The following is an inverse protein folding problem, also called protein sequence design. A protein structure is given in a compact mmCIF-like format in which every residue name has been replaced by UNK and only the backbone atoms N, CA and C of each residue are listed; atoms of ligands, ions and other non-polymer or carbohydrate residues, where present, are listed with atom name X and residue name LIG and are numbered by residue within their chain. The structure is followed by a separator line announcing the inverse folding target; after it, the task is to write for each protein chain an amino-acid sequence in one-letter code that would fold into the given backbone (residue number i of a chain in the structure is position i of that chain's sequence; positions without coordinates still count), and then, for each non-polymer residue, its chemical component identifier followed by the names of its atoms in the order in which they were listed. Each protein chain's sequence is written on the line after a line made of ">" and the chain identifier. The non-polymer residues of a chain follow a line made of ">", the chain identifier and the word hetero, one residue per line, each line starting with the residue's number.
data_IF_383034845491
#
_entry.id   IF_383034845491
#
_cell.length_a   1.000
_cell.length_b   1.000
_cell.length_c   1.000
_cell.angle_alpha   90.00
_cell.angle_beta   90.00
_cell.angle_gamma   90.00
#
_symmetry.space_group_name_H-M   'P 1'
#
loop_
_entity.id
_entity.type
_entity.pdbx_description
1 polymer ?
#
# COMPACT_ATOMS: atom_id res chain seq x y z
N UNK A 1 21.07 -19.98 -10.58
CA UNK A 1 19.83 -19.68 -10.12
C UNK A 1 19.75 -18.18 -10.47
N UNK A 2 18.10 -17.56 -9.99
CA UNK A 2 18.03 -16.20 -10.51
C UNK A 2 18.26 -15.63 -8.84
N UNK A 3 18.14 -16.03 -8.15
CA UNK A 3 18.96 -15.58 -6.72
C UNK A 3 19.93 -15.38 -6.72
N UNK A 4 21.02 -15.88 -7.04
CA UNK A 4 22.62 -15.72 -7.19
C UNK A 4 22.61 -14.28 -8.13
N UNK A 5 21.99 -14.47 -9.51
CA UNK A 5 22.13 -13.23 -10.37
C UNK A 5 21.55 -11.77 -9.85
N UNK A 6 20.51 -11.78 -8.76
CA UNK A 6 20.00 -10.99 -8.24
C UNK A 6 20.62 -10.18 -6.81
N UNK A 7 21.63 -10.91 -6.38
CA UNK A 7 22.71 -10.80 -5.32
C UNK A 7 21.89 -11.12 -4.09
N UNK A 8 21.21 -12.09 -3.89
CA UNK A 8 20.22 -11.90 -2.54
C UNK A 8 21.20 -13.15 -1.86
N UNK A 9 21.35 -14.37 -2.73
CA UNK A 9 21.90 -15.80 -1.80
C UNK A 9 23.68 -15.54 -2.23
N UNK A 10 24.13 -15.85 -1.46
CA UNK A 10 25.84 -16.39 -1.81
C UNK A 10 26.19 -16.78 -3.22
N UNK A 11 27.17 -16.33 -3.78
CA UNK A 11 27.95 -16.98 -4.94
C UNK A 11 28.90 -18.41 -4.07
N UNK A 12 28.35 -19.84 -4.40
CA UNK A 12 29.33 -20.80 -4.02
C UNK A 12 29.71 -21.66 -5.12
N UNK A 13 29.37 -21.67 -6.63
CA UNK A 13 30.18 -22.02 -7.26
C UNK A 13 31.28 -21.74 -8.06
N UNK A 14 32.44 -22.34 -7.86
CA UNK A 14 33.90 -21.80 -7.87
C UNK A 14 34.20 -21.60 -9.59
N UNK A 15 33.70 -22.25 -10.65
CA UNK A 15 33.11 -21.74 -11.78
C UNK A 15 32.80 -19.86 -12.09
N UNK A 16 31.73 -19.84 -11.22
CA UNK A 16 31.12 -18.64 -11.01
C UNK A 16 31.93 -17.28 -10.82
N UNK A 17 32.75 -18.06 -8.97
CA UNK A 17 33.58 -17.33 -8.74
C UNK A 17 35.29 -16.65 -9.45
N UNK A 18 35.30 -17.67 -10.52
CA UNK A 18 36.59 -17.89 -10.88
C UNK A 18 36.14 -16.44 -12.38
N UNK A 19 35.23 -16.35 -12.65
CA UNK A 19 34.28 -15.32 -13.31
C UNK A 19 35.13 -14.08 -13.14
N UNK A 20 34.67 -13.09 -14.53
CA UNK A 20 35.46 -11.81 -14.74
C UNK A 20 34.24 -11.28 -13.81
N UNK A 21 33.12 -11.40 -13.14
CA UNK A 21 32.00 -10.89 -12.24
C UNK A 21 32.36 -10.31 -11.40
N UNK A 22 31.78 -9.22 -11.10
CA UNK A 22 31.70 -8.39 -9.99
C UNK A 22 31.19 -8.50 -8.66
N UNK A 23 31.86 -9.05 -7.87
CA UNK A 23 31.19 -9.18 -6.40
C UNK A 23 31.38 -7.98 -5.35
N UNK A 24 30.67 -7.90 -4.63
CA UNK A 24 30.66 -7.75 -2.71
C UNK A 24 30.70 -8.60 -2.21
N UNK A 25 31.52 -8.33 -0.82
CA UNK A 25 31.26 -9.20 0.19
C UNK A 25 30.79 -8.50 1.36
N UNK A 26 29.56 -9.67 1.91
CA UNK A 26 29.15 -9.05 3.62
C UNK A 26 29.04 -10.65 3.97
N UNK A 27 29.46 -10.18 5.44
CA UNK A 27 29.67 -10.94 6.45
C UNK A 27 30.65 -12.21 5.94
N UNK A 28 31.60 -12.27 5.35
CA UNK A 28 32.57 -12.79 4.38
C UNK A 28 32.42 -14.01 3.39
N UNK A 29 30.89 -13.93 2.98
CA UNK A 29 30.58 -14.22 1.56
C UNK A 29 30.07 -13.34 0.19
N UNK A 30 30.52 -13.57 -0.52
CA UNK A 30 30.30 -13.44 -1.71
C UNK A 30 28.62 -13.18 -2.52
N UNK A 31 28.83 -12.13 -2.90
CA UNK A 31 27.48 -11.89 -3.59
C UNK A 31 27.79 -11.12 -5.07
N UNK A 32 26.85 -11.39 -5.92
CA UNK A 32 27.10 -10.68 -7.01
C UNK A 32 26.83 -9.57 -6.79
N UNK A 33 27.34 -8.14 -7.30
CA UNK A 33 27.07 -7.17 -7.38
C UNK A 33 25.99 -6.63 -8.33
N UNK A 34 24.84 -6.63 -7.57
CA UNK A 34 23.63 -6.45 -8.16
C UNK A 34 22.66 -5.15 -7.49
N UNK A 35 22.62 -4.03 -8.36
CA UNK A 35 21.72 -3.01 -8.03
C UNK A 35 20.14 -3.77 -7.87
N UNK A 36 19.76 -4.96 -8.19
CA UNK A 36 18.62 -5.54 -7.98
C UNK A 36 18.30 -5.92 -6.31
N UNK A 37 19.06 -5.99 -6.01
CA UNK A 37 19.15 -6.18 -4.19
C UNK A 37 18.49 -5.28 -3.37
N UNK A 38 18.81 -3.61 -4.01
CA UNK A 38 18.02 -2.75 -3.44
C UNK A 38 16.56 -3.02 -3.91
N UNK A 39 16.14 -3.03 -5.03
CA UNK A 39 14.88 -2.67 -5.21
C UNK A 39 13.81 -3.49 -4.65
N UNK A 40 12.68 -3.05 -4.56
CA UNK A 40 11.54 -3.47 -4.01
C UNK A 40 10.69 -4.80 -5.28
N UNK A 41 9.56 -5.35 -4.68
CA UNK A 41 8.83 -5.75 -5.18
C UNK A 41 8.42 -5.54 -6.95
N UNK A 42 8.17 -5.85 -7.94
CA UNK A 42 7.48 -5.70 -8.81
C UNK A 42 5.76 -5.17 -8.40
N UNK A 43 5.36 -4.25 -8.63
CA UNK A 43 4.46 -3.51 -8.42
C UNK A 43 3.23 -3.91 -9.47
N UNK A 44 2.00 -3.55 -9.22
CA UNK A 44 0.52 -3.61 -10.54
C UNK A 44 -0.03 -2.55 -10.33
N UNK A 45 -0.30 -1.76 -11.26
CA UNK A 45 -1.64 -0.59 -11.78
C UNK A 45 -2.61 -1.28 -12.30
N UNK A 46 -3.61 -1.10 -11.56
CA UNK A 46 -5.28 -1.10 -11.53
C UNK A 46 -6.11 -0.43 -11.89
N UNK A 47 -6.98 -0.10 -12.60
CA UNK A 47 -7.95 0.47 -13.06
C UNK A 47 -9.47 0.21 -12.56
N UNK A 48 -10.43 1.15 -12.40
CA UNK A 48 -11.44 0.28 -12.42
C UNK A 48 -12.46 0.78 -13.71
N UNK A 49 -13.02 0.02 -14.45
CA UNK A 49 -13.36 0.18 -15.73
C UNK A 49 -14.48 -0.80 -15.37
N UNK A 50 -15.57 -0.41 -16.56
CA UNK A 50 -16.84 -0.85 -16.60
C UNK A 50 -16.56 -2.23 -16.84
N UNK A 51 -15.75 -2.39 -18.08
CA UNK A 51 -15.44 -3.89 -18.64
C UNK A 51 -14.02 -4.18 -19.37
N UNK A 52 -13.73 -5.53 -19.37
CA UNK A 52 -12.58 -5.63 -19.80
C UNK A 52 -12.09 -5.32 -21.22
N UNK A 53 -11.97 -3.93 -21.58
CA UNK A 53 -12.03 -3.85 -22.91
C UNK A 53 -10.52 -2.92 -23.39
N UNK A 54 -10.06 -2.69 -24.10
CA UNK A 54 -8.49 -1.69 -24.67
C UNK A 54 -9.21 -0.56 -24.06
N UNK A 55 -10.93 -0.07 -24.43
CA UNK A 55 -11.20 1.00 -24.83
C UNK A 55 -11.72 1.22 -23.12
N UNK A 56 -12.63 0.70 -22.72
CA UNK A 56 -13.42 0.97 -21.42
C UNK A 56 -11.94 0.93 -20.46
N UNK A 57 -10.46 0.11 -20.32
CA UNK A 57 -9.23 0.64 -19.63
C UNK A 57 -8.69 1.82 -19.82
N UNK A 58 -8.48 1.90 -21.28
CA UNK A 58 -7.96 3.55 -21.77
C UNK A 58 -8.82 5.00 -20.81
N UNK A 59 -10.05 4.65 -21.11
CA UNK A 59 -11.20 5.53 -20.20
C UNK A 59 -10.67 5.56 -18.45
N UNK A 60 -10.88 4.55 -18.29
CA UNK A 60 -10.14 4.40 -16.87
C UNK A 60 -8.88 5.48 -16.08
N UNK A 61 -8.56 5.20 -17.19
CA UNK A 61 -6.88 5.60 -17.09
C UNK A 61 -6.95 7.49 -17.50
N UNK A 62 -7.83 7.68 -18.45
CA UNK A 62 -8.29 9.33 -18.60
C UNK A 62 -8.85 9.59 -17.43
N UNK A 63 -9.87 9.51 -17.24
CA UNK A 63 -10.59 9.51 -15.53
C UNK A 63 -9.65 9.39 -14.67
N UNK A 64 -8.40 9.22 -14.40
CA UNK A 64 -7.34 8.94 -13.18
C UNK A 64 -7.75 8.17 -12.07
N UNK A 65 -8.85 7.17 -12.50
CA UNK A 65 -9.48 6.13 -11.37
C UNK A 65 -8.73 4.99 -11.63
N UNK A 66 -7.60 4.75 -10.84
CA UNK A 66 -6.61 3.95 -11.00
C UNK A 66 -5.65 4.05 -9.53
N UNK A 67 -5.16 2.60 -9.20
CA UNK A 67 -4.09 2.64 -7.91
C UNK A 67 -3.00 1.72 -8.34
N UNK A 68 -2.52 1.26 -7.15
CA UNK A 68 -0.97 0.76 -7.89
C UNK A 68 -0.86 0.23 -6.31
N UNK A 69 -0.21 -0.73 -6.79
CA UNK A 69 0.50 -1.97 -5.45
C UNK A 69 1.74 -2.43 -5.60
N UNK A 70 2.58 -2.51 -4.36
CA UNK A 70 3.66 -3.19 -4.28
C UNK A 70 3.80 -4.52 -4.50
N UNK A 71 3.32 -5.03 -5.28
CA UNK A 71 3.15 -6.56 -5.69
C UNK A 71 2.06 -7.34 -5.07
N UNK A 72 1.43 -7.56 -4.22
CA UNK A 72 0.38 -8.27 -4.11
C UNK A 72 -1.11 -7.63 -4.61
N UNK A 73 -2.02 -8.58 -5.19
CA UNK A 73 -3.47 -7.71 -5.90
C UNK A 73 -4.37 -7.22 -4.96
N UNK A 74 -3.56 -6.44 -4.16
CA UNK A 74 -4.86 -5.77 -3.42
C UNK A 74 -5.75 -4.85 -4.45
N UNK A 75 -7.25 -4.34 -3.72
CA UNK A 75 -7.69 -3.38 -4.23
C UNK A 75 -8.26 -2.15 -3.47
N UNK A 76 -8.23 -1.02 -3.84
CA UNK A 76 -8.99 -0.13 -3.46
C UNK A 76 -9.73 1.01 -4.33
N UNK A 77 -10.88 1.05 -3.46
CA UNK A 77 -11.83 2.62 -3.75
C UNK A 77 -11.68 3.72 -3.01
N UNK A 78 -11.53 4.79 -3.93
CA UNK A 78 -11.60 5.99 -2.98
C UNK A 78 -12.87 6.86 -3.66
N UNK A 79 -13.82 7.78 -2.47
CA UNK A 79 -14.41 8.63 -3.00
C UNK A 79 -14.41 9.66 -2.01
N UNK A 80 -14.72 10.27 -2.81
CA UNK A 80 -14.70 12.33 -1.72
C UNK A 80 -16.22 12.53 -2.60
N UNK A 81 -17.03 13.51 -1.48
CA UNK A 81 -18.34 14.22 -1.31
C UNK A 81 -18.39 15.01 -0.57
N UNK A 82 -19.66 15.67 0.00
CA UNK A 82 -20.13 16.23 0.64
C UNK A 82 -21.41 15.73 1.26
N UNK A 83 -21.81 15.83 2.39
CA UNK A 83 -23.13 15.17 2.74
C UNK A 83 -23.22 13.57 2.54
N UNK A 84 -22.28 13.18 2.17
CA UNK A 84 -22.16 11.20 2.29
C UNK A 84 -23.08 10.48 3.04
N UNK A 85 -24.08 9.57 3.02
CA UNK A 85 -24.94 9.25 3.90
C UNK A 85 -24.41 7.78 4.05
N UNK A 86 -23.45 8.32 5.47
CA UNK A 86 -22.36 7.18 5.65
C UNK A 86 -23.38 6.02 6.63
N UNK A 87 -24.71 5.34 6.91
CA UNK A 87 -25.71 4.72 7.19
C UNK A 87 -25.75 3.54 6.01
N UNK A 88 -25.35 3.75 4.81
CA UNK A 88 -24.58 3.24 3.52
C UNK A 88 -23.68 2.01 3.64
N UNK A 89 -23.18 2.08 4.80
CA UNK A 89 -21.71 1.67 4.61
C UNK A 89 -21.63 -0.13 4.22
N UNK A 90 -22.73 -0.77 4.82
CA UNK A 90 -23.02 -1.80 4.72
C UNK A 90 -24.36 -1.80 3.08
N UNK A 91 -24.27 -1.55 2.43
CA UNK A 91 -25.32 -1.45 1.80
C UNK A 91 -25.12 -2.28 0.71
N UNK A 92 -26.01 -2.92 -0.05
CA UNK A 92 -25.37 -3.64 -1.73
C UNK A 92 -25.05 -2.56 -2.88
N UNK A 93 -26.13 -1.42 -2.47
CA UNK A 93 -25.57 -0.55 -3.80
C UNK A 93 -24.91 0.58 -3.22
N UNK A 94 -24.00 0.29 -2.15
CA UNK A 94 -23.30 1.37 -2.25
C UNK A 94 -22.13 2.04 -2.98
N UNK A 95 -21.72 0.99 -4.08
CA UNK A 95 -20.79 1.25 -4.85
C UNK A 95 -21.88 2.18 -5.67
N UNK A 96 -23.03 2.15 -6.73
CA UNK A 96 -24.09 2.56 -7.11
C UNK A 96 -24.14 4.05 -6.41
N UNK A 97 -24.76 4.23 -5.33
CA UNK A 97 -24.68 5.63 -4.58
C UNK A 97 -23.33 6.13 -4.28
N UNK A 98 -22.60 5.78 -4.54
CA UNK A 98 -20.94 6.63 -4.38
C UNK A 98 -20.80 7.42 -5.89
N UNK A 99 -20.66 6.45 -6.58
CA UNK A 99 -20.82 6.72 -8.27
C UNK A 99 -21.66 7.81 -8.33
N UNK A 100 -22.86 7.86 -7.68
CA UNK A 100 -24.12 8.88 -8.27
C UNK A 100 -23.38 10.10 -7.07
N UNK A 101 -22.99 10.41 -6.31
CA UNK A 101 -23.17 11.04 -5.39
C UNK A 101 -22.17 11.63 -4.48
N UNK A 102 -20.59 11.25 -4.90
CA UNK A 102 -19.39 11.58 -4.50
C UNK A 102 -18.69 11.45 -6.42
N UNK A 103 -17.06 12.21 -6.01
CA UNK A 103 -16.29 11.69 -6.70
C UNK A 103 -15.50 10.95 -6.51
N UNK A 104 -14.72 10.17 -7.64
CA UNK A 104 -13.87 9.22 -7.57
C UNK A 104 -12.27 9.74 -7.34
N UNK A 105 -11.55 8.61 -7.20
CA UNK A 105 -10.00 8.93 -7.40
C UNK A 105 -9.81 9.90 -8.40
N UNK A 106 -8.77 10.53 -8.26
CA UNK A 106 -8.21 11.24 -9.32
C UNK A 106 -8.82 12.31 -9.94
N UNK A 107 -10.06 12.55 -9.22
CA UNK A 107 -10.72 13.68 -9.54
C UNK A 107 -10.98 14.89 -8.66
N UNK A 108 -11.39 16.32 -8.85
CA UNK A 108 -11.39 17.39 -8.26
C UNK A 108 -12.38 17.53 -7.64
N UNK A 109 -12.16 17.83 -6.36
CA UNK A 109 -13.42 18.22 -5.59
C UNK A 109 -13.68 19.65 -4.90
N UNK A 110 -15.04 19.97 -6.31
CA UNK A 110 -15.25 21.37 -5.99
C UNK A 110 -15.10 21.94 -4.73
N UNK A 111 -14.74 23.15 -4.09
CA UNK A 111 -14.98 23.65 -2.50
C UNK A 111 -16.69 24.41 -2.90
N UNK A 112 -17.39 23.51 -2.05
CA UNK A 112 -18.94 24.24 -2.18
C UNK A 112 -18.87 24.64 -0.67
N UNK A 113 -18.58 26.13 -0.41
CA UNK A 113 -18.30 27.23 0.96
C UNK A 113 -17.54 26.31 1.69
N UNK A 114 -17.83 26.47 2.91
CA UNK A 114 -16.88 25.74 4.28
C UNK A 114 -17.35 24.09 4.53
N UNK A 115 -17.99 23.46 3.50
CA UNK A 115 -18.55 22.00 4.13
C UNK A 115 -16.89 21.60 4.31
N UNK A 116 -16.96 20.28 4.94
CA UNK A 116 -15.35 19.70 5.44
C UNK A 116 -16.54 18.12 4.61
N UNK A 117 -15.28 17.96 3.54
CA UNK A 117 -15.88 16.69 2.53
C UNK A 117 -15.27 15.49 3.22
N UNK A 118 -16.81 14.75 3.14
CA UNK A 118 -16.38 13.22 3.60
C UNK A 118 -15.89 11.87 2.68
N UNK A 119 -14.82 11.75 3.26
CA UNK A 119 -14.08 10.68 2.46
C UNK A 119 -14.63 9.34 2.51
N UNK A 120 -15.02 8.29 1.26
CA UNK A 120 -15.03 7.08 1.70
C UNK A 120 -13.83 5.92 0.96
N UNK A 121 -13.28 5.62 1.49
CA UNK A 121 -12.13 4.36 1.19
C UNK A 121 -12.93 3.03 1.22
N UNK A 122 -12.60 1.93 0.38
CA UNK A 122 -12.99 0.50 0.55
C UNK A 122 -11.23 -0.32 0.17
N UNK A 123 -10.58 -0.79 0.88
CA UNK A 123 -9.14 -2.01 0.50
C UNK A 123 -9.62 -3.23 0.40
N UNK A 124 -9.29 -4.26 -0.38
CA UNK A 124 -9.77 -5.45 -0.10
C UNK A 124 -8.10 -6.02 -0.29
N UNK A 125 -7.64 -7.22 0.75
CA UNK A 125 -6.49 -7.93 0.51
C UNK A 125 -6.34 -8.86 -0.88
N UNK A 126 -5.11 -9.31 -0.80
CA UNK A 126 -5.12 -10.24 -1.85
C UNK A 126 -4.88 -11.38 -0.83
N UNK A 127 -5.88 -12.81 -1.32
CA UNK A 127 -6.32 -13.58 -0.39
C UNK A 127 -4.89 -14.45 -0.53
N UNK A 128 -3.93 -14.34 -1.26
CA UNK A 128 -2.41 -15.04 -1.22
C UNK A 128 -1.49 -14.47 -0.58
N UNK A 129 -1.57 -13.22 0.49
CA UNK A 129 -0.78 -12.41 0.97
C UNK A 129 -0.82 -12.23 2.34
N UNK A 130 -0.79 -11.18 3.12
CA UNK A 130 -0.89 -11.24 4.15
C UNK A 130 -2.35 -10.56 4.55
N UNK A 131 -2.73 -10.30 5.58
CA UNK A 131 -4.69 -9.39 6.15
C UNK A 131 -3.77 -7.65 5.76
N UNK A 132 -4.74 -7.23 5.83
CA UNK A 132 -5.05 -6.02 5.96
C UNK A 132 -4.75 -5.96 7.22
N UNK A 133 -3.84 -4.85 7.56
CA UNK A 133 -3.49 -3.96 9.16
C UNK A 133 -4.24 -3.15 9.12
N UNK A 134 -4.40 -2.33 8.17
CA UNK A 134 -4.73 -0.58 8.18
C UNK A 134 -5.05 -0.07 6.87
N UNK A 135 -5.68 1.16 6.93
CA UNK A 135 -5.80 2.09 5.66
C UNK A 135 -5.45 3.45 6.28
N UNK A 136 -5.17 4.37 5.33
CA UNK A 136 -4.25 5.41 5.39
C UNK A 136 -5.15 6.17 4.90
N UNK A 137 -5.11 7.70 4.87
CA UNK A 137 -5.60 8.96 4.10
C UNK A 137 -4.90 9.95 4.64
N UNK A 138 -3.80 10.17 3.07
CA UNK A 138 -2.91 10.74 3.48
C UNK A 138 -2.97 12.04 2.85
N UNK A 139 -2.44 13.33 3.36
CA UNK A 139 -3.15 14.82 3.21
C UNK A 139 -1.80 15.49 2.98
N UNK A 140 -1.55 15.87 1.33
CA UNK A 140 -0.49 16.83 1.20
C UNK A 140 -1.11 18.54 0.92
N UNK A 141 -0.76 19.58 1.44
CA UNK A 141 -0.85 20.37 1.98
C UNK A 141 -0.26 21.93 1.31
N UNK A 142 0.10 22.90 1.09
CA UNK A 142 0.31 24.16 1.37
C UNK A 142 0.09 24.66 2.69
N UNK A 143 1.22 25.21 3.44
CA UNK A 143 0.84 25.72 4.73
C UNK A 143 0.72 27.24 4.45
N UNK A 144 0.18 28.33 5.59
CA UNK A 144 0.37 29.65 5.05
C UNK A 144 1.58 30.39 4.61
N UNK A 145 3.11 29.72 4.90
CA UNK A 145 4.38 30.40 4.86
C UNK A 145 4.45 29.91 3.44
N UNK A 146 3.63 28.78 2.37
CA UNK A 146 3.86 28.21 0.93
C UNK A 146 4.89 27.45 1.19
N UNK A 147 5.12 26.59 2.37
CA UNK A 147 5.77 25.24 2.74
C UNK A 147 5.22 24.14 2.46
N UNK A 148 5.40 22.75 1.55
CA UNK A 148 5.12 21.61 1.28
C UNK A 148 4.49 20.90 2.62
N UNK A 149 3.46 20.56 3.24
CA UNK A 149 3.43 19.58 4.33
C UNK A 149 2.53 18.52 4.00
N UNK A 150 2.82 17.59 4.98
CA UNK A 150 2.34 15.80 4.73
C UNK A 150 1.57 15.85 6.48
N UNK A 151 0.41 15.15 5.96
CA UNK A 151 -0.28 14.71 7.26
C UNK A 151 -0.80 12.95 6.98
N UNK A 152 -0.74 12.89 7.79
CA UNK A 152 -1.01 10.70 8.01
C UNK A 152 -1.94 10.66 9.01
N UNK A 153 -3.18 10.21 8.37
CA UNK A 153 -4.30 10.06 9.53
C UNK A 153 -4.77 8.43 9.27
N UNK A 154 -4.61 7.42 10.09
CA UNK A 154 -5.11 6.18 10.02
C UNK A 154 -6.51 6.06 10.19
N UNK A 155 -7.45 5.84 9.01
CA UNK A 155 -8.79 5.50 9.27
C UNK A 155 -9.05 4.85 9.44
N UNK A 156 -8.53 3.28 8.72
CA UNK A 156 -9.57 2.15 9.55
C UNK A 156 -8.46 1.21 9.95
N UNK A 157 -8.45 0.80 11.33
CA UNK A 157 -7.54 -0.34 11.69
C UNK A 157 -8.33 -1.73 11.63
N UNK A 158 -7.36 -2.78 11.22
CA UNK A 158 -8.15 -4.36 11.50
C UNK A 158 -8.48 -4.45 13.37
N UNK A 159 -8.55 -5.79 13.13
CA UNK A 159 -9.11 -6.59 14.69
C UNK A 159 -9.69 -5.63 15.35
N UNK A 160 -10.66 -4.62 15.02
CA UNK A 160 -11.81 -4.07 16.20
C UNK A 160 -10.78 -2.61 16.55
N UNK A 161 -9.45 -2.71 16.09
CA UNK A 161 -8.73 -1.23 16.62
C UNK A 161 -10.03 -0.01 15.83
N UNK A 162 -9.41 0.72 16.92
CA UNK A 162 -9.83 2.79 16.42
C UNK A 162 -8.54 3.33 16.30
N UNK A 163 -8.48 4.49 15.80
CA UNK A 163 -7.42 5.53 15.17
C UNK A 163 -7.34 5.94 17.07
N UNK A 164 -6.64 6.46 17.68
CA UNK A 164 -5.89 7.73 18.44
C UNK A 164 -6.70 8.80 18.26
N UNK A 165 -7.59 9.18 18.80
CA UNK A 165 -8.09 10.81 18.24
C UNK A 165 -6.96 11.65 18.40
N UNK A 166 -5.57 12.03 19.27
CA UNK A 166 -4.52 12.59 19.45
C UNK A 166 -3.55 12.36 18.67
N UNK A 167 -3.25 10.96 17.99
CA UNK A 167 -1.85 10.69 17.24
C UNK A 167 -2.22 10.23 15.63
N UNK A 168 -3.45 9.72 15.09
CA UNK A 168 -4.78 9.43 14.64
C UNK A 168 -3.68 8.36 13.92
N UNK A 169 -3.12 7.62 15.19
CA UNK A 169 -2.77 6.25 14.69
C UNK A 169 -3.84 4.80 14.91
N UNK A 170 -3.35 3.76 14.41
CA UNK A 170 -4.04 2.72 14.87
C UNK A 170 -3.09 2.15 15.90
N UNK A 171 -3.89 1.07 17.18
CA UNK A 171 -2.89 0.63 18.11
C UNK A 171 -2.29 -0.91 16.89
N UNK A 172 -1.55 -1.16 17.35
CA UNK A 172 -0.70 -2.14 16.97
C UNK A 172 -1.41 -3.80 17.07
N UNK A 173 -1.83 -4.47 16.12
CA UNK A 173 -2.53 -5.78 16.15
C UNK A 173 -1.32 -6.60 16.02
N UNK A 174 -0.33 -6.89 16.67
CA UNK A 174 0.69 -7.78 17.32
C UNK A 174 1.13 -9.05 16.12
N UNK A 175 0.40 -8.55 14.87
CA UNK A 175 0.95 -9.40 13.76
C UNK A 175 2.14 -9.51 13.63
N UNK A 176 2.50 -10.91 13.24
CA UNK A 176 4.01 -11.48 13.44
C UNK A 176 4.58 -11.87 12.02
N UNK A 177 6.13 -11.54 11.47
CA UNK A 177 6.47 -12.16 10.58
C UNK A 177 7.63 -13.24 11.29
N UNK A 178 7.90 -14.83 11.32
CA UNK A 178 9.32 -15.23 11.10
C UNK A 178 9.93 -15.46 10.06
N UNK A 179 11.23 -14.94 10.03
CA UNK A 179 12.10 -14.33 9.15
C UNK A 179 12.91 -15.15 8.99
N UNK A 180 12.82 -16.52 9.54
CA UNK A 180 13.22 -17.63 9.72
C UNK A 180 12.58 -19.12 8.72
N UNK A 181 11.89 -18.85 8.51
CA UNK A 181 10.73 -19.30 7.56
C UNK A 181 9.98 -18.32 6.43
N UNK A 182 9.66 -17.06 7.25
CA UNK A 182 8.97 -16.57 6.42
C UNK A 182 7.50 -16.83 6.31
N UNK A 183 7.00 -17.37 7.34
CA UNK A 183 5.76 -17.94 7.73
C UNK A 183 5.22 -15.99 8.94
N UNK A 184 4.10 -15.74 8.20
CA UNK A 184 3.27 -14.64 9.06
C UNK A 184 2.02 -14.83 9.55
N UNK A 185 1.46 -13.96 10.19
CA UNK A 185 0.23 -14.02 11.05
C UNK A 185 -1.09 -14.40 9.63
N UNK A 186 -1.59 -15.29 9.97
CA UNK A 186 -2.67 -15.22 8.85
C UNK A 186 -4.31 -15.19 9.59
N UNK A 187 -4.38 -15.11 10.93
CA UNK A 187 -5.53 -14.96 11.20
C UNK A 187 -5.65 -13.42 11.94
N UNK A 188 -4.64 -12.93 12.08
CA UNK A 188 -4.81 -11.73 12.43
C UNK A 188 -4.37 -10.68 11.57
N UNK A 189 -5.54 -9.51 11.71
CA UNK A 189 -5.67 -8.27 10.29
C UNK A 189 -7.21 -8.58 9.29
N UNK A 190 -7.60 -7.93 8.32
CA UNK A 190 -8.66 -8.09 8.17
C UNK A 190 -8.83 -8.28 6.89
N UNK A 191 -9.44 -8.89 6.75
CA UNK A 191 -9.82 -9.38 4.33
C UNK A 191 -10.20 -7.77 3.95
N UNK A 192 -10.99 -7.20 4.66
CA UNK A 192 -11.61 -5.90 3.50
C UNK A 192 -11.54 -4.71 4.99
N UNK A 193 -11.32 -3.71 4.66
CA UNK A 193 -11.44 -2.37 5.73
C UNK A 193 -11.86 -1.21 4.87
N UNK A 194 -13.16 -0.83 5.20
CA UNK A 194 -13.86 0.44 4.70
C UNK A 194 -14.63 1.36 5.74
N UNK A 195 -14.20 2.47 5.48
CA UNK A 195 -14.76 3.80 6.31
C UNK A 195 -15.42 4.67 5.52
N UNK A 196 -16.02 5.45 6.23
CA UNK A 196 -16.20 7.06 5.93
C UNK A 196 -15.71 7.44 7.15
N UNK A 197 -14.42 8.72 6.58
CA UNK A 197 -13.67 9.80 7.21
C UNK A 197 -14.03 11.12 6.85
N UNK A 198 -13.59 11.77 7.72
CA UNK A 198 -14.10 13.39 7.62
C UNK A 198 -12.56 14.27 8.12
N UNK A 199 -11.94 14.81 7.69
CA UNK A 199 -10.71 15.74 7.81
C UNK A 199 -10.79 16.51 9.17
N UNK A 200 -10.19 15.84 10.73
CA UNK A 200 -10.28 16.14 11.39
C UNK A 200 -9.67 17.85 11.45
N UNK A 201 -8.89 18.19 10.40
CA UNK A 201 -7.83 19.53 10.03
C UNK A 201 -8.25 20.21 9.16
N UNK A 202 -9.43 19.88 8.77
CA UNK A 202 -9.25 20.38 7.29
C UNK A 202 -9.60 22.18 7.26
N UNK A 203 -9.18 22.74 6.64
CA UNK A 203 -9.44 24.55 6.18
C UNK A 203 -9.34 24.46 5.16
N UNK A 204 -10.56 25.32 4.85
CA UNK A 204 -11.45 25.68 3.69
C UNK A 204 -10.81 26.60 2.85
N UNK A 205 -9.61 27.39 3.34
CA UNK A 205 -9.02 28.14 2.67
C UNK A 205 -7.73 27.12 1.67
N UNK A 206 -7.32 26.14 2.32
CA UNK A 206 -6.09 25.73 1.97
C UNK A 206 -6.07 24.43 1.15
N UNK A 207 -5.13 24.50 -0.06
CA UNK A 207 -5.19 23.70 -0.86
C UNK A 207 -4.11 22.52 -0.71
N UNK A 208 -5.40 21.37 -1.09
CA UNK A 208 -4.89 19.96 -0.15
C UNK A 208 -5.17 19.12 -1.19
N UNK A 209 -4.74 18.26 -0.73
CA UNK A 209 -4.75 16.67 -1.96
C UNK A 209 -5.27 15.56 -1.00
N UNK A 210 -5.59 14.41 -1.34
CA UNK A 210 -5.82 13.70 -0.85
C UNK A 210 -5.93 12.13 -1.38
N UNK A 211 -4.98 11.41 -0.66
CA UNK A 211 -4.77 9.75 -1.42
C UNK A 211 -4.34 8.71 -0.28
N UNK A 212 -4.95 7.56 -0.88
CA UNK A 212 -4.86 6.20 0.35
C UNK A 212 -3.89 5.85 0.22
N UNK A 213 -3.27 5.00 0.86
CA UNK A 213 -2.59 3.91 1.27
C UNK A 213 -3.04 2.82 2.09
N UNK A 214 -3.14 1.58 2.02
CA UNK A 214 -3.72 0.16 2.29
C UNK A 214 -2.39 -0.36 2.73
N UNK A 215 -2.16 -1.14 3.74
CA UNK A 215 -0.67 -1.47 4.28
C UNK A 215 -1.60 -3.02 5.16
N UNK A 216 -0.48 -4.25 4.08
CA UNK A 216 -0.85 -5.42 4.87
C UNK A 216 -0.33 -5.17 6.27
N UNK A 217 -0.14 -6.25 6.87
CA UNK A 217 0.62 -7.09 7.84
C UNK A 217 2.08 -7.58 7.12
N UNK A 218 3.23 -7.30 8.71
CA UNK A 218 4.73 -7.36 8.01
C UNK A 218 5.00 -9.13 7.12
N UNK A 219 5.26 -8.81 6.14
CA UNK A 219 5.74 -9.99 5.26
C UNK A 219 7.10 -10.18 5.02
N UNK A 220 7.82 -11.33 5.06
CA UNK A 220 9.26 -11.23 4.77
C UNK A 220 9.57 -10.43 2.89
N UNK A 221 10.83 -9.50 3.19
CA UNK A 221 11.21 -9.31 1.66
C UNK A 221 11.43 -10.18 0.70
N UNK A 222 11.17 -10.06 -0.28
CA UNK A 222 11.65 -10.99 -1.56
C UNK A 222 13.21 -11.90 -1.65
N UNK A 223 13.85 -10.96 -1.46
CA UNK A 223 15.27 -11.22 -0.89
C UNK A 223 15.48 -12.21 0.04
N UNK A 224 14.76 -12.12 1.45
CA UNK A 224 14.51 -12.76 2.41
C UNK A 224 13.92 -14.09 2.45
N UNK A 225 12.88 -14.46 1.20
CA UNK A 225 12.56 -15.36 0.75
C UNK A 225 13.36 -16.26 -0.06
N UNK A 226 14.04 -15.85 -0.87
CA UNK A 226 15.27 -16.30 -1.66
C UNK A 226 16.22 -16.85 -0.80
N UNK A 227 16.52 -16.37 0.45
CA UNK A 227 17.54 -17.04 1.29
C UNK A 227 16.97 -18.28 2.36
N UNK A 228 15.56 -18.21 2.59
CA UNK A 228 14.91 -19.03 3.16
C UNK A 228 15.05 -20.28 2.22
N UNK A 229 13.87 -20.62 0.79
CA UNK A 229 14.12 -21.47 -0.19
C UNK A 229 15.39 -21.56 -0.63
N UNK A 230 16.58 -21.33 -0.26
CA UNK A 230 17.63 -22.07 -0.45
C UNK A 230 18.82 -22.27 0.95
N UNK A 231 18.06 -22.38 1.80
CA UNK A 231 18.70 -22.64 3.53
C UNK A 231 19.86 -22.11 3.32
N UNK A 232 20.18 -20.73 2.88
CA UNK A 232 20.96 -19.38 3.75
C UNK A 232 20.46 -18.55 4.04
N UNK A 233 21.38 -17.65 5.15
CA UNK A 233 21.16 -16.56 5.92
C UNK A 233 20.51 -15.66 5.18
N UNK A 234 20.03 -15.02 5.20
CA UNK A 234 19.31 -13.39 4.78
C UNK A 234 20.70 -12.44 5.04
N UNK A 235 21.01 -11.95 3.97
CA UNK A 235 21.54 -10.71 3.95
C UNK A 235 22.06 -9.55 4.65
N UNK A 236 22.71 -9.19 5.72
CA UNK A 236 22.52 -8.84 6.91
C UNK A 236 22.26 -6.86 7.12
N UNK A 237 23.20 -6.65 5.68
CA UNK A 237 22.97 -5.47 5.04
C UNK A 237 21.36 -5.17 4.56
N UNK A 238 20.66 -5.91 4.22
CA UNK A 238 19.25 -5.81 3.55
C UNK A 238 18.48 -5.53 4.89
N UNK A 239 16.96 -4.59 4.53
CA UNK A 239 15.74 -5.53 5.21
C UNK A 239 15.77 -6.25 5.01
N UNK A 240 14.61 -7.33 6.09
CA UNK A 240 14.40 -8.94 5.99
C UNK A 240 12.97 -8.68 5.77
#
# INVERSE_FOLDING_TARGET
>A
SSAVLRGSIPVTDPAMLASDQSFEEVDGNKYMNSSAITWGAAGLAGVWAEENTRNSIYDAFRRKESFATSGPRMTVRFFAGYDLDTSKINDNDLVEYLYSNAKTMGADLDGIGKQIPSFFVWAVRDTFTAPLQRVQIIKGYVDENGNPQEQIFDVACSDGGVPNPNTYRCPENNAKVDISTCEFSRDIGAAELKTFWNDPTFKSEERAFYYVRALENPTCRWSTWDAVRNNVEPRSDMPK
#
